data_IF_570226293538
#
_entry.id   IF_570226293538
#
_cell.length_a   1.000
_cell.length_b   1.000
_cell.length_c   1.000
_cell.angle_alpha   90.00
_cell.angle_beta   90.00
_cell.angle_gamma   90.00
#
_symmetry.space_group_name_H-M   'P 1'
#
loop_
_entity.id
_entity.type
_entity.pdbx_description
1 polymer ?
#
# COMPACT_ATOMS: atom_id res chain seq x y z
N UNK A 1 26.50 14.77 29.24
CA UNK A 1 26.55 15.30 27.56
C UNK A 1 26.24 14.26 27.05
N UNK A 2 24.95 13.93 26.81
CA UNK A 2 25.04 12.49 26.29
C UNK A 2 25.60 12.24 24.62
N UNK A 3 25.67 10.96 24.48
CA UNK A 3 26.83 11.00 22.92
C UNK A 3 25.92 9.63 22.46
N UNK A 4 25.59 9.64 21.00
CA UNK A 4 25.06 8.07 20.08
C UNK A 4 26.24 7.50 19.43
N UNK A 5 26.47 6.02 20.46
CA UNK A 5 27.30 5.00 19.75
C UNK A 5 26.74 4.82 17.85
N UNK A 6 27.37 5.34 17.53
CA UNK A 6 27.38 5.09 15.51
C UNK A 6 27.19 3.04 15.23
N UNK A 7 28.02 2.45 16.35
CA UNK A 7 28.01 1.25 16.20
C UNK A 7 26.87 0.79 16.69
N UNK A 8 26.21 0.58 17.72
CA UNK A 8 25.17 -0.08 18.59
C UNK A 8 23.92 0.81 18.73
N UNK A 9 24.29 2.10 18.82
CA UNK A 9 23.25 2.89 18.58
C UNK A 9 22.87 3.16 20.18
N UNK A 10 23.48 2.55 21.30
CA UNK A 10 23.79 3.15 22.39
C UNK A 10 23.47 4.49 23.12
N UNK A 11 22.50 5.05 23.87
CA UNK A 11 23.13 6.52 24.07
C UNK A 11 23.88 6.32 25.70
N UNK A 12 24.82 7.01 25.60
CA UNK A 12 25.65 7.08 27.61
C UNK A 12 25.88 8.42 27.50
N UNK A 13 26.36 8.83 29.08
CA UNK A 13 26.84 10.27 29.29
C UNK A 13 28.71 10.00 28.46
N UNK A 14 28.78 11.23 28.17
CA UNK A 14 30.03 10.78 27.33
C UNK A 14 31.25 11.33 28.34
N UNK A 15 32.43 10.73 28.22
CA UNK A 15 33.51 10.50 29.25
C UNK A 15 34.45 11.15 28.69
N UNK A 16 35.26 12.15 29.21
CA UNK A 16 36.98 11.79 28.46
C UNK A 16 37.84 10.74 28.80
N UNK A 17 37.56 10.67 30.22
CA UNK A 17 38.56 9.27 30.80
C UNK A 17 38.38 7.89 30.14
N UNK A 18 37.12 7.77 29.38
CA UNK A 18 36.93 6.22 28.95
C UNK A 18 35.86 6.98 27.52
N UNK A 19 36.62 6.99 26.13
CA UNK A 19 36.30 7.38 25.02
C UNK A 19 35.68 6.34 24.21
N UNK A 20 35.12 5.30 25.06
CA UNK A 20 34.22 3.85 24.69
C UNK A 20 32.98 3.38 24.87
N UNK A 21 32.30 2.87 23.84
CA UNK A 21 30.95 2.72 24.22
C UNK A 21 30.78 1.40 25.20
N UNK A 22 30.10 2.13 26.37
CA UNK A 22 29.78 0.81 27.58
C UNK A 22 29.47 -0.61 27.43
N UNK A 23 28.41 -0.54 26.03
CA UNK A 23 27.91 -1.60 25.54
C UNK A 23 28.81 -2.21 24.32
N UNK A 24 29.05 -2.07 23.15
CA UNK A 24 30.00 -2.74 22.65
C UNK A 24 31.59 -2.13 22.20
N UNK A 25 32.03 -1.58 22.90
CA UNK A 25 33.29 -1.32 23.37
C UNK A 25 33.93 -0.26 22.14
N UNK A 26 32.95 0.21 21.17
CA UNK A 26 33.63 1.16 19.88
C UNK A 26 33.66 2.73 20.64
N UNK A 27 35.23 2.68 19.42
CA UNK A 27 35.33 3.92 19.87
C UNK A 27 33.80 5.48 19.77
N UNK A 28 34.01 6.13 20.80
CA UNK A 28 33.05 7.61 20.73
C UNK A 28 33.64 8.50 20.50
N UNK A 29 33.06 9.93 19.86
CA UNK A 29 33.57 10.73 19.92
C UNK A 29 32.80 12.00 20.80
N UNK A 30 33.37 13.24 21.04
CA UNK A 30 32.77 14.66 21.90
C UNK A 30 32.17 15.16 20.46
N UNK A 31 32.31 15.04 18.72
CA UNK A 31 31.92 14.94 17.78
C UNK A 31 29.98 14.01 17.45
N UNK A 32 30.30 13.48 17.95
CA UNK A 32 29.18 12.17 17.59
C UNK A 32 27.30 12.91 18.43
N UNK A 33 27.48 14.11 18.82
CA UNK A 33 26.44 14.67 19.58
C UNK A 33 25.37 14.75 18.54
N UNK A 34 25.62 15.29 17.22
CA UNK A 34 24.54 16.29 16.37
C UNK A 34 23.76 14.42 15.61
N UNK A 35 24.36 13.58 15.45
CA UNK A 35 23.57 12.18 15.06
C UNK A 35 22.40 12.03 16.07
N UNK A 36 22.46 12.21 17.17
CA UNK A 36 21.00 11.69 18.21
C UNK A 36 20.08 12.37 17.94
N UNK A 37 20.30 13.66 17.63
CA UNK A 37 18.87 14.64 17.06
C UNK A 37 18.34 14.50 16.62
N UNK A 38 18.71 13.74 15.08
CA UNK A 38 18.07 13.82 14.06
C UNK A 38 17.81 12.43 13.26
N UNK A 39 17.81 11.46 14.22
CA UNK A 39 17.55 10.09 14.25
C UNK A 39 15.85 9.89 14.74
N UNK A 40 15.89 11.12 15.81
CA UNK A 40 14.32 11.35 16.68
C UNK A 40 13.20 11.57 15.26
N UNK A 41 13.97 12.88 14.89
CA UNK A 41 12.56 13.33 13.71
C UNK A 41 12.51 12.52 12.12
N UNK A 42 12.83 11.44 12.42
CA UNK A 42 13.05 10.05 11.45
C UNK A 42 11.69 9.58 11.53
N UNK A 43 10.53 9.49 12.75
CA UNK A 43 10.11 8.22 12.93
C UNK A 43 8.45 8.91 12.42
N UNK A 44 8.20 10.64 12.51
CA UNK A 44 7.48 11.29 12.07
C UNK A 44 7.10 10.86 10.20
N UNK A 45 8.27 10.97 9.31
CA UNK A 45 8.37 10.85 7.84
C UNK A 45 7.86 9.51 7.30
N UNK A 46 8.24 8.52 8.34
CA UNK A 46 8.10 7.30 7.81
C UNK A 46 6.72 6.91 8.32
N UNK A 47 5.90 7.56 9.13
CA UNK A 47 4.61 7.51 9.55
C UNK A 47 3.38 7.90 7.88
N UNK A 48 4.06 9.31 7.49
CA UNK A 48 3.34 9.72 6.87
C UNK A 48 3.53 8.83 5.36
N UNK A 49 4.72 8.47 5.08
CA UNK A 49 4.86 7.73 3.57
C UNK A 49 3.89 6.53 3.90
N UNK A 50 3.61 5.76 4.79
CA UNK A 50 3.10 4.53 5.30
C UNK A 50 1.44 5.15 4.78
N UNK A 51 1.19 6.13 5.06
CA UNK A 51 -0.59 6.78 5.25
C UNK A 51 -0.33 6.94 3.62
N UNK A 52 0.30 7.09 3.03
CA UNK A 52 0.00 7.22 1.38
C UNK A 52 -0.29 6.27 0.64
N UNK A 53 0.89 5.71 1.22
CA UNK A 53 0.58 3.97 -0.08
C UNK A 53 -0.60 3.46 0.90
N UNK A 54 -0.68 3.19 1.74
CA UNK A 54 -2.63 2.50 2.32
C UNK A 54 -3.25 3.40 1.69
N UNK A 55 -3.39 5.01 1.41
CA UNK A 55 -4.96 5.27 1.02
C UNK A 55 -4.62 5.05 -0.42
N UNK A 56 -3.15 4.90 -1.43
CA UNK A 56 -3.07 4.77 -3.11
C UNK A 56 -4.13 3.07 -2.96
N UNK A 57 -3.72 2.06 -2.06
CA UNK A 57 -4.14 1.14 -1.82
C UNK A 57 -5.72 1.06 -2.01
N UNK A 58 -6.21 1.58 -0.71
CA UNK A 58 -7.57 2.05 -0.86
C UNK A 58 -8.46 2.39 -2.31
N UNK A 59 -7.82 3.78 -2.45
CA UNK A 59 -8.17 3.93 -4.02
C UNK A 59 -8.05 3.07 -5.33
N UNK A 60 -7.33 2.65 -5.38
CA UNK A 60 -7.19 1.58 -6.34
C UNK A 60 -8.16 0.56 -6.09
N UNK A 61 -8.44 -0.25 -4.62
CA UNK A 61 -9.10 -1.37 -5.11
C UNK A 61 -11.00 -0.27 -5.16
N UNK A 62 -11.08 0.74 -4.62
CA UNK A 62 -12.34 1.32 -5.03
C UNK A 62 -11.99 1.54 -6.72
N UNK A 63 -11.52 1.69 -6.76
CA UNK A 63 -11.95 2.25 -8.91
C UNK A 63 -11.14 0.41 -9.28
N UNK A 64 -10.85 -0.36 -9.10
CA UNK A 64 -10.79 -1.46 -9.77
C UNK A 64 -12.33 -2.06 -9.49
N UNK A 65 -12.97 -2.11 -8.58
CA UNK A 65 -14.39 -2.32 -8.41
C UNK A 65 -15.63 -1.71 -8.81
N UNK A 66 -14.95 -0.39 -9.05
CA UNK A 66 -15.77 0.40 -10.10
C UNK A 66 -16.00 -0.08 -11.71
N UNK A 67 -15.06 -0.06 -11.93
CA UNK A 67 -14.64 -0.06 -13.21
C UNK A 67 -15.58 -2.09 -13.25
N UNK A 68 -14.71 -3.13 -12.62
CA UNK A 68 -15.79 -4.30 -12.38
C UNK A 68 -17.08 -4.29 -12.76
N UNK A 69 -17.81 -2.87 -11.93
CA UNK A 69 -19.09 -3.14 -12.17
C UNK A 69 -19.81 -2.68 -13.49
N UNK A 70 -19.24 -1.80 -14.10
CA UNK A 70 -19.44 -1.26 -15.12
C UNK A 70 -19.61 -2.10 -16.63
N UNK A 71 -17.87 -2.77 -16.37
CA UNK A 71 -18.25 -4.19 -17.79
C UNK A 71 -19.08 -5.85 -16.86
N UNK A 72 -19.62 -5.70 -15.60
CA UNK A 72 -20.59 -6.71 -15.05
C UNK A 72 -21.84 -5.82 -16.05
N UNK A 73 -22.23 -4.69 -15.81
CA UNK A 73 -23.28 -3.82 -16.37
C UNK A 73 -23.91 -4.36 -17.74
N UNK A 74 -22.28 -3.74 -18.44
CA UNK A 74 -22.48 -4.10 -19.62
C UNK A 74 -22.41 -5.47 -19.90
N UNK A 75 -22.05 -6.24 -19.72
CA UNK A 75 -22.31 -7.81 -19.94
C UNK A 75 -23.77 -8.86 -19.44
N UNK A 76 -24.38 -8.29 -18.30
CA UNK A 76 -25.72 -8.27 -17.95
C UNK A 76 -26.82 -7.84 -19.58
N UNK A 77 -26.49 -6.42 -19.90
CA UNK A 77 -27.66 -6.08 -20.75
C UNK A 77 -27.31 -7.21 -22.30
N UNK A 78 -25.63 -7.29 -22.58
CA UNK A 78 -25.68 -8.20 -23.52
C UNK A 78 -26.35 -9.30 -23.73
N UNK A 79 -26.26 -10.00 -22.16
CA UNK A 79 -27.17 -11.16 -21.94
C UNK A 79 -28.63 -11.23 -22.39
N UNK A 80 -29.16 -10.16 -21.67
CA UNK A 80 -30.67 -9.59 -21.99
C UNK A 80 -30.92 -9.84 -23.40
N UNK A 81 -30.58 -9.20 -23.91
CA UNK A 81 -30.25 -9.05 -25.70
C UNK A 81 -30.56 -10.13 -26.37
N UNK A 82 -29.35 -10.92 -26.00
CA UNK A 82 -29.02 -12.14 -26.80
C UNK A 82 -30.63 -13.15 -25.89
N UNK A 83 -30.59 -13.60 -24.88
CA UNK A 83 -32.01 -14.16 -24.82
C UNK A 83 -33.10 -13.58 -25.51
N UNK A 84 -33.55 -12.21 -25.73
CA UNK A 84 -34.50 -11.82 -26.34
C UNK A 84 -34.41 -12.32 -27.60
N UNK A 85 -33.25 -12.15 -28.50
CA UNK A 85 -33.23 -12.64 -29.83
C UNK A 85 -33.07 -13.96 -29.97
N UNK A 86 -32.65 -15.01 -29.31
CA UNK A 86 -33.27 -16.12 -29.29
C UNK A 86 -34.70 -16.65 -28.86
N UNK A 87 -35.30 -16.15 -28.01
CA UNK A 87 -36.76 -16.22 -27.98
C UNK A 87 -37.51 -15.94 -29.41
N UNK A 88 -36.92 -14.84 -30.08
CA UNK A 88 -37.41 -14.12 -31.18
C UNK A 88 -37.54 -15.59 -32.29
N UNK A 89 -35.99 -16.12 -32.41
CA UNK A 89 -35.62 -17.10 -33.36
C UNK A 89 -37.01 -18.30 -33.06
N UNK A 90 -36.92 -18.56 -31.83
CA UNK A 90 -37.77 -20.09 -31.39
C UNK A 90 -39.30 -19.60 -31.50
N UNK A 91 -40.12 -18.74 -31.55
CA UNK A 91 -40.89 -18.16 -32.28
C UNK A 91 -41.26 -18.44 -33.65
N UNK A 92 -40.14 -17.41 -34.59
CA UNK A 92 -40.36 -17.81 -35.67
C UNK A 92 -40.05 -19.08 -35.91
N UNK A 93 -39.08 -20.36 -35.55
CA UNK A 93 -39.45 -21.22 -36.28
C UNK A 93 -40.82 -22.40 -35.36
N UNK A 94 -41.03 -21.93 -34.58
CA UNK A 94 -42.72 -22.81 -34.47
C UNK A 94 -43.50 -22.24 -35.26
N UNK A 95 -43.62 -21.13 -35.78
CA UNK A 95 -44.61 -20.54 -36.90
C UNK A 95 -44.72 -21.16 -37.85
N UNK A 96 -43.17 -22.03 -39.02
CA UNK A 96 -43.07 -22.39 -39.80
C UNK A 96 -43.10 -23.76 -39.88
N UNK A 97 -43.24 -24.46 -38.66
CA UNK A 97 -43.62 -25.88 -38.75
C UNK A 97 -45.22 -25.71 -38.51
N UNK A 98 -46.00 -25.09 -37.96
CA UNK A 98 -47.68 -24.99 -38.41
C UNK A 98 -48.05 -24.42 -39.63
N UNK A 99 -47.42 -24.09 -40.57
CA UNK A 99 -47.80 -23.35 -41.80
C UNK A 99 -47.18 -24.23 -43.08
N UNK A 100 -46.76 -25.55 -42.38
CA UNK A 100 -46.30 -26.81 -43.67
C UNK A 100 -47.33 -28.15 -43.23
#
# INVERSE_FOLDING_TARGET
>A
MDVLCRTCGNIQKWNPDYPYCSKCGSPISEKDREVSINLRAGKDKQAIGIGIIALSIVIFHYFARYEGSLLAGIGLLLWIWGKIINNREKKKGKISEISS
#
